data_IF_786201305655
#
_entry.id   IF_786201305655
#
_cell.length_a   1.000
_cell.length_b   1.000
_cell.length_c   1.000
_cell.angle_alpha   90.00
_cell.angle_beta   90.00
_cell.angle_gamma   90.00
#
_symmetry.space_group_name_H-M   'P 1'
#
loop_
_entity.id
_entity.type
_entity.pdbx_description
1 polymer ?
#
# COMPACT_ATOMS: atom_id res chain seq x y z
N UNK A 1 33.95 6.54 22.10
CA UNK A 1 32.57 6.65 21.46
C UNK A 1 31.98 5.21 21.63
N UNK A 2 30.93 4.78 22.17
CA UNK A 2 30.45 3.54 22.01
C UNK A 2 29.60 3.92 20.66
N UNK A 3 29.43 3.20 19.62
CA UNK A 3 28.63 2.84 18.52
C UNK A 3 27.07 2.73 18.79
N UNK A 4 26.31 3.86 19.03
CA UNK A 4 25.20 3.39 18.76
C UNK A 4 24.60 2.41 17.87
N UNK A 5 23.67 1.35 19.21
CA UNK A 5 22.58 0.33 18.26
C UNK A 5 22.17 1.02 16.89
N UNK A 6 21.96 0.38 15.49
CA UNK A 6 21.55 1.46 14.63
C UNK A 6 20.20 0.02 14.05
N UNK A 7 19.10 0.98 13.97
CA UNK A 7 17.57 0.00 13.79
C UNK A 7 17.51 0.24 12.39
N UNK A 8 17.15 -0.78 11.47
CA UNK A 8 17.03 -0.59 10.34
C UNK A 8 15.52 -1.62 9.98
N UNK A 9 14.82 -0.67 8.92
CA UNK A 9 13.66 -1.41 8.65
C UNK A 9 13.24 -1.43 7.22
N UNK A 10 12.98 -2.51 6.08
CA UNK A 10 12.70 -2.49 5.15
C UNK A 10 10.88 -2.87 4.90
N UNK A 11 10.18 -2.11 4.28
CA UNK A 11 8.81 -1.91 4.24
C UNK A 11 8.80 -1.61 2.34
N UNK A 12 8.16 -2.67 2.17
CA UNK A 12 7.35 -2.62 0.63
C UNK A 12 6.54 -1.58 0.10
N UNK A 13 7.14 -0.86 -1.10
CA UNK A 13 5.45 -0.82 -1.95
C UNK A 13 4.51 -1.20 -2.09
N UNK A 14 3.64 -0.49 -1.88
CA UNK A 14 2.35 -1.66 -2.04
C UNK A 14 1.06 -1.19 -3.18
N UNK A 15 0.04 -2.08 -3.70
CA UNK A 15 -0.84 -1.82 -4.46
C UNK A 15 -1.77 -2.22 -3.94
N UNK A 16 -3.20 -1.12 -3.94
CA UNK A 16 -4.35 -1.63 -3.55
C UNK A 16 -5.53 -1.59 -4.19
N UNK A 17 -6.58 -1.89 -3.86
CA UNK A 17 -8.11 -2.51 -4.26
C UNK A 17 -7.97 -3.57 -5.54
N UNK A 18 -6.67 -3.67 -6.64
CA UNK A 18 -6.59 -4.83 -7.07
C UNK A 18 -7.72 -5.16 -8.19
N UNK A 19 -8.70 -4.23 -8.96
CA UNK A 19 -9.84 -4.15 -9.52
C UNK A 19 -10.69 -4.59 -8.84
N UNK A 20 -11.99 -5.12 -8.93
CA UNK A 20 -12.86 -5.33 -7.98
C UNK A 20 -13.21 -5.32 -6.61
N UNK A 21 -11.98 -5.31 -5.74
CA UNK A 21 -11.43 -5.68 -4.35
C UNK A 21 -11.01 -4.13 -3.58
N UNK A 22 -11.79 -3.00 -4.06
CA UNK A 22 -12.09 -1.80 -3.40
C UNK A 22 -11.73 -2.12 -2.01
N UNK A 23 -10.87 -1.15 -1.23
CA UNK A 23 -10.44 -0.88 0.25
C UNK A 23 -10.41 -2.07 1.25
N UNK A 24 -10.64 -3.46 0.22
CA UNK A 24 -10.28 -4.87 0.79
C UNK A 24 -9.04 -5.75 0.10
N UNK A 25 -8.63 -5.33 -0.78
CA UNK A 25 -7.79 -6.34 -1.36
C UNK A 25 -6.39 -5.24 -1.53
N UNK A 26 -5.04 -5.70 -1.75
CA UNK A 26 -4.01 -5.14 -1.56
C UNK A 26 -2.60 -6.35 -1.73
N UNK A 27 -1.72 -5.76 -2.31
CA UNK A 27 -0.55 -6.23 -2.23
C UNK A 27 0.58 -5.78 -2.29
N UNK A 28 1.63 -6.15 -1.63
CA UNK A 28 2.88 -5.87 -1.45
C UNK A 28 4.06 -5.76 -2.69
N UNK A 29 4.78 -4.99 -3.22
CA UNK A 29 5.38 -5.55 -4.39
C UNK A 29 6.95 -5.12 -4.02
N UNK A 30 7.98 -6.06 -4.90
CA UNK A 30 9.15 -6.56 -4.94
C UNK A 30 10.35 -4.70 -4.80
N UNK A 31 9.88 -3.29 -4.37
CA UNK A 31 9.78 -2.34 -4.46
C UNK A 31 10.27 -1.81 -2.78
N UNK A 32 11.18 -1.39 -1.93
CA UNK A 32 11.15 -0.97 -0.91
C UNK A 32 12.12 0.18 -0.24
N UNK A 33 11.43 0.86 0.66
CA UNK A 33 12.18 1.98 1.08
C UNK A 33 12.73 1.32 2.34
N UNK A 34 13.79 1.84 2.73
CA UNK A 34 14.78 1.51 3.56
C UNK A 34 14.86 3.03 4.96
N UNK A 35 15.03 2.68 5.67
CA UNK A 35 14.92 3.16 7.08
C UNK A 35 16.16 3.49 8.14
N UNK A 36 17.15 3.49 8.19
CA UNK A 36 18.05 3.31 9.71
C UNK A 36 18.06 4.71 10.18
N UNK A 37 17.84 3.89 11.79
CA UNK A 37 17.78 5.02 12.94
C UNK A 37 19.07 4.31 13.95
N UNK A 38 19.48 5.69 14.28
CA UNK A 38 20.75 5.56 15.72
C UNK A 38 19.81 6.59 16.68
N UNK A 39 19.72 6.04 17.43
CA UNK A 39 19.18 7.03 18.63
C UNK A 39 20.14 7.19 19.35
N UNK A 40 19.52 8.94 20.37
CA UNK A 40 20.14 9.93 20.83
C UNK A 40 18.96 10.15 21.87
N UNK A 41 19.70 9.74 23.03
CA UNK A 41 18.65 9.75 24.67
C UNK A 41 18.59 11.55 24.64
N UNK A 42 19.50 12.59 24.54
CA UNK A 42 19.90 13.72 24.32
C UNK A 42 18.75 14.34 23.85
N UNK A 43 18.49 13.87 22.34
CA UNK A 43 17.55 14.37 21.61
C UNK A 43 16.08 14.01 21.49
N UNK A 44 15.02 14.96 21.98
CA UNK A 44 13.33 14.32 21.44
C UNK A 44 13.46 13.82 19.79
N UNK A 45 12.27 13.18 19.92
CA UNK A 45 11.80 13.09 18.94
C UNK A 45 11.47 13.61 17.51
N UNK A 46 10.96 14.55 18.45
CA UNK A 46 10.95 15.65 16.99
C UNK A 46 11.94 16.69 16.21
N UNK A 47 13.02 16.55 16.94
CA UNK A 47 14.34 16.98 16.96
C UNK A 47 15.52 15.77 16.07
N UNK A 48 14.92 14.83 15.66
CA UNK A 48 15.34 14.08 14.59
C UNK A 48 16.15 14.50 13.86
N UNK A 49 17.49 14.56 13.27
CA UNK A 49 18.18 14.95 12.09
C UNK A 49 17.36 13.92 11.17
N UNK A 50 17.21 14.08 9.87
CA UNK A 50 16.35 13.13 8.72
C UNK A 50 17.66 13.85 7.03
N UNK A 51 18.20 12.72 7.22
CA UNK A 51 18.73 12.59 5.63
C UNK A 51 18.02 11.92 4.87
N UNK A 52 18.19 12.13 3.92
CA UNK A 52 17.40 11.19 2.72
C UNK A 52 18.02 11.10 1.08
N UNK A 53 17.80 10.24 0.52
CA UNK A 53 18.18 9.97 -1.14
C UNK A 53 16.80 9.59 -1.63
N UNK A 54 17.05 9.36 -2.94
CA UNK A 54 15.62 9.09 -3.53
C UNK A 54 14.72 9.74 -4.23
N UNK A 55 13.67 8.81 -4.10
CA UNK A 55 12.26 9.38 -4.99
C UNK A 55 11.69 10.82 -3.87
N UNK A 56 11.44 12.38 -4.56
CA UNK A 56 10.59 12.68 -3.53
C UNK A 56 11.10 13.32 -2.23
N UNK A 57 12.38 13.40 -2.91
CA UNK A 57 13.76 13.82 -1.46
C UNK A 57 12.97 15.50 -0.78
N UNK A 58 12.82 16.52 -1.89
CA UNK A 58 12.22 17.77 -1.79
C UNK A 58 11.28 17.74 -0.74
N UNK A 59 10.03 16.67 -1.29
CA UNK A 59 8.90 17.10 -0.75
C UNK A 59 8.94 16.10 0.78
N UNK A 60 10.46 15.48 1.52
CA UNK A 60 10.07 14.95 2.96
C UNK A 60 9.93 16.14 4.05
N UNK A 61 9.10 16.20 4.65
CA UNK A 61 9.07 16.86 6.13
C UNK A 61 9.96 15.90 7.36
N UNK A 62 9.77 17.01 8.40
CA UNK A 62 10.98 17.15 9.55
C UNK A 62 9.98 17.02 10.87
N UNK A 63 10.27 16.30 11.94
CA UNK A 63 9.83 16.73 13.00
C UNK A 63 8.35 16.35 12.64
N UNK A 64 7.48 15.90 13.60
CA UNK A 64 5.47 15.61 13.74
C UNK A 64 4.73 15.68 12.70
N UNK A 65 5.24 16.66 12.17
CA UNK A 65 4.59 16.68 10.32
C UNK A 65 5.72 15.53 9.30
N UNK A 66 6.70 14.83 10.32
CA UNK A 66 7.03 13.61 8.97
C UNK A 66 6.23 12.11 9.66
N UNK A 67 5.84 11.93 8.60
CA UNK A 67 4.59 10.80 8.60
C UNK A 67 5.36 9.17 9.69
N UNK A 68 6.80 8.91 9.59
CA UNK A 68 7.79 8.20 9.65
C UNK A 68 7.89 8.56 11.25
N UNK A 69 8.24 9.68 11.54
CA UNK A 69 8.32 10.66 13.28
C UNK A 69 6.63 10.23 13.53
N UNK A 70 5.77 10.53 12.71
CA UNK A 70 4.60 11.17 13.53
C UNK A 70 3.87 9.48 13.89
N UNK A 71 4.34 8.42 12.86
CA UNK A 71 4.17 6.99 13.43
C UNK A 71 4.95 6.53 14.72
N UNK A 72 6.06 7.18 14.56
CA UNK A 72 6.80 6.33 15.82
C UNK A 72 6.35 7.13 17.30
N UNK A 73 5.58 8.60 16.91
CA UNK A 73 5.16 8.69 18.09
C UNK A 73 3.81 8.13 18.77
N UNK A 74 3.03 8.63 17.88
CA UNK A 74 1.94 7.36 18.03
C UNK A 74 1.39 6.08 18.46
N UNK A 75 3.14 4.97 18.19
CA UNK A 75 3.10 3.78 18.40
C UNK A 75 3.51 3.91 20.05
N UNK A 76 4.43 4.45 20.26
CA UNK A 76 5.00 4.31 21.34
C UNK A 76 4.11 4.86 22.69
N UNK A 77 3.25 5.95 22.19
CA UNK A 77 2.28 6.32 22.89
C UNK A 77 0.82 5.76 23.25
N UNK A 78 0.73 4.69 22.69
CA UNK A 78 -0.16 3.38 22.81
C UNK A 78 0.25 2.31 23.21
N UNK A 79 1.83 2.72 23.64
CA UNK A 79 2.78 1.58 24.31
C UNK A 79 3.07 2.11 26.00
N UNK A 80 1.90 3.71 26.16
CA UNK A 80 2.31 4.58 27.69
C UNK A 80 3.71 4.94 27.64
N UNK A 81 4.40 4.68 26.62
CA UNK A 81 6.02 4.81 26.59
C UNK A 81 6.71 6.47 25.88
N UNK A 82 7.77 6.93 25.51
CA UNK A 82 8.53 7.91 24.95
C UNK A 82 9.81 7.55 24.41
N UNK A 83 9.85 8.19 22.63
CA UNK A 83 11.16 7.12 22.70
C UNK A 83 11.97 8.55 22.21
N UNK A 84 13.19 8.21 22.27
CA UNK A 84 14.03 9.63 22.09
C UNK A 84 14.33 9.53 20.31
N UNK A 85 14.70 10.72 20.10
CA UNK A 85 14.64 11.45 18.70
C UNK A 85 16.29 10.50 18.40
N UNK A 86 17.23 10.87 17.21
CA UNK A 86 18.63 10.62 17.19
C UNK A 86 18.57 10.97 15.24
N UNK A 87 19.39 10.35 15.05
CA UNK A 87 19.41 10.58 13.37
C UNK A 87 19.01 9.52 12.30
N UNK A 88 18.07 9.89 11.36
CA UNK A 88 17.65 8.90 10.58
C UNK A 88 18.29 9.24 9.01
N UNK A 89 18.57 8.04 8.50
CA UNK A 89 18.70 8.02 6.80
C UNK A 89 17.67 7.34 6.02
N UNK A 90 17.09 7.61 5.37
CA UNK A 90 15.80 6.96 4.16
C UNK A 90 15.96 7.11 2.72
N UNK A 91 16.10 5.71 2.59
CA UNK A 91 16.25 5.54 1.16
C UNK A 91 15.16 5.36 0.49
N UNK A 92 14.53 6.46 -0.11
CA UNK A 92 12.90 6.78 -0.67
C UNK A 92 12.86 6.27 -2.13
N UNK A 93 12.53 4.99 -2.29
CA UNK A 93 12.46 4.20 -3.79
C UNK A 93 10.73 4.79 -4.09
N UNK A 94 10.26 4.85 -2.83
CA UNK A 94 8.81 4.57 -3.74
C UNK A 94 8.02 6.21 -4.01
N UNK A 95 7.86 6.62 -5.34
CA UNK A 95 7.21 7.79 -5.60
C UNK A 95 6.16 7.86 -4.76
N UNK A 96 6.09 9.50 -4.23
CA UNK A 96 4.58 9.83 -3.64
C UNK A 96 3.87 10.05 -5.00
N UNK A 97 2.53 9.70 -4.39
CA UNK A 97 1.42 10.17 -4.91
C UNK A 97 0.78 9.30 -6.26
N UNK A 98 1.90 8.47 -6.59
CA UNK A 98 1.72 7.50 -7.51
C UNK A 98 0.97 5.71 -7.58
N UNK A 99 -0.02 6.23 -6.26
CA UNK A 99 -0.98 4.62 -6.02
C UNK A 99 0.19 3.49 -5.66
N UNK A 100 1.31 3.81 -5.41
CA UNK A 100 2.38 2.98 -5.01
C UNK A 100 2.91 2.45 -3.13
N UNK A 101 1.58 2.92 -2.17
CA UNK A 101 1.39 2.75 -1.12
C UNK A 101 2.41 3.19 -0.07
N UNK A 102 3.23 4.95 -0.55
CA UNK A 102 4.11 5.31 -0.02
C UNK A 102 3.91 6.41 1.55
N UNK A 103 2.62 6.38 1.86
CA UNK A 103 2.20 7.24 2.54
C UNK A 103 1.99 5.57 3.85
N UNK A 104 1.57 4.77 3.38
CA UNK A 104 1.67 3.56 4.15
C UNK A 104 2.81 2.56 4.70
N UNK A 105 4.14 2.91 3.82
CA UNK A 105 5.26 2.65 3.85
C UNK A 105 5.76 3.60 4.69
N UNK A 106 5.72 4.84 4.81
CA UNK A 106 5.84 5.45 5.83
C UNK A 106 5.70 5.33 7.55
N UNK A 107 4.32 5.27 7.15
CA UNK A 107 3.29 4.89 8.78
C UNK A 107 3.99 3.33 9.02
N UNK A 108 4.37 2.25 7.96
CA UNK A 108 4.59 0.87 8.72
C UNK A 108 6.00 1.64 8.92
N UNK A 109 6.91 1.90 8.51
CA UNK A 109 8.10 2.04 8.84
C UNK A 109 8.37 2.87 10.38
N UNK A 110 7.64 4.09 10.81
CA UNK A 110 7.58 4.00 11.85
C UNK A 110 7.33 3.41 12.73
N UNK A 111 6.03 2.86 13.05
CA UNK A 111 5.53 1.58 13.76
C UNK A 111 6.15 0.68 13.72
N UNK A 112 7.54 0.00 12.76
CA UNK A 112 7.96 -0.85 13.26
C UNK A 112 9.62 -0.50 13.83
N UNK A 113 9.81 0.63 13.58
CA UNK A 113 10.95 1.23 14.40
C UNK A 113 10.86 1.37 15.79
N UNK A 114 9.36 1.84 16.17
CA UNK A 114 9.13 2.14 17.54
C UNK A 114 8.90 0.72 18.10
N UNK A 115 8.67 0.25 17.61
CA UNK A 115 8.45 -1.18 18.12
C UNK A 115 9.79 -1.54 18.57
N UNK A 116 10.96 -1.99 17.97
CA UNK A 116 11.87 -2.40 17.65
C UNK A 116 12.82 -1.49 18.98
N UNK A 117 12.44 -0.49 19.03
CA UNK A 117 13.14 0.27 20.04
C UNK A 117 12.49 -0.28 21.12
N UNK A 118 11.30 -0.10 21.46
CA UNK A 118 10.86 -0.24 22.94
C UNK A 118 10.97 -2.20 23.17
N UNK A 119 11.88 -2.98 22.38
CA UNK A 119 11.72 -4.28 22.95
C UNK A 119 10.77 -4.90 21.82
N UNK A 120 9.93 -4.54 21.12
CA UNK A 120 8.83 -5.24 20.67
C UNK A 120 7.38 -5.59 21.64
N UNK A 121 7.01 -4.41 21.86
CA UNK A 121 5.81 -4.93 23.22
C UNK A 121 4.34 -5.12 22.56
N UNK A 122 4.73 -4.93 20.99
CA UNK A 122 3.43 -5.24 19.91
C UNK A 122 4.11 -6.78 18.94
N UNK A 123 2.60 -7.18 18.61
CA UNK A 123 3.14 -8.15 17.78
C UNK A 123 2.20 -7.77 16.55
N UNK A 124 2.18 -8.52 14.98
CA UNK A 124 2.12 -7.99 13.69
C UNK A 124 0.93 -7.41 13.70
N UNK A 125 -0.19 -8.13 14.26
CA UNK A 125 -1.34 -7.59 14.30
C UNK A 125 -1.82 -6.34 14.59
N UNK A 126 -1.32 -6.17 16.39
CA UNK A 126 -1.41 -4.85 16.74
C UNK A 126 -0.70 -3.70 16.14
N UNK A 127 0.49 -4.10 15.04
CA UNK A 127 1.01 -2.75 14.28
C UNK A 127 0.19 -2.79 12.94
N UNK A 128 -0.42 -3.59 12.82
CA UNK A 128 -1.67 -3.76 11.70
C UNK A 128 -2.65 -2.47 11.79
N UNK A 129 -2.67 -2.92 12.77
CA UNK A 129 -4.45 -1.75 13.61
C UNK A 129 -3.78 -0.89 14.14
N UNK A 130 -2.30 -0.29 14.64
CA UNK A 130 -1.57 1.70 14.57
C UNK A 130 -1.77 1.69 13.00
N UNK A 131 -1.38 0.72 11.89
CA UNK A 131 -1.19 1.45 10.91
C UNK A 131 -2.10 2.01 9.96
N UNK A 132 -3.23 0.81 10.17
CA UNK A 132 -4.15 1.22 9.45
C UNK A 132 -5.60 2.28 10.16
N UNK A 133 -5.24 2.03 11.78
CA UNK A 133 -6.32 3.41 11.93
C UNK A 133 -5.52 4.93 11.89
N UNK A 134 -3.67 4.47 11.18
CA UNK A 134 -3.37 6.18 10.98
C UNK A 134 -3.63 6.17 9.39
N UNK A 135 -3.64 5.57 8.58
CA UNK A 135 -3.85 5.08 6.93
C UNK A 135 -5.30 5.92 7.09
N UNK A 136 -6.48 4.78 7.73
CA UNK A 136 -7.36 5.33 7.21
C UNK A 136 -8.44 4.02 6.92
N UNK A 137 -7.36 3.33 6.13
CA UNK A 137 -7.63 2.07 5.31
C UNK A 137 -6.93 1.12 5.47
N UNK A 138 -7.32 -0.49 5.02
CA UNK A 138 -6.54 -1.17 5.54
C UNK A 138 -5.80 -2.21 4.56
N UNK A 139 -6.18 -1.35 2.99
CA UNK A 139 -5.56 -2.30 1.99
C UNK A 139 -4.32 -2.00 1.30
N UNK A 140 -3.77 -0.73 2.09
CA UNK A 140 -2.14 -1.03 1.95
C UNK A 140 -1.52 -1.07 3.11
N UNK A 141 -2.15 -0.75 4.32
CA UNK A 141 -1.26 -1.48 5.62
C UNK A 141 -0.93 -2.33 6.06
N UNK A 142 -2.07 -3.35 5.43
CA UNK A 142 -2.09 -5.04 5.26
C UNK A 142 -1.13 -5.54 4.51
N UNK A 143 -0.39 -5.12 3.57
CA UNK A 143 0.47 -5.66 2.31
C UNK A 143 2.00 -4.94 3.16
N UNK A 144 1.45 -3.52 3.89
CA UNK A 144 2.99 -3.21 4.20
C UNK A 144 3.52 -4.07 5.41
N UNK A 145 2.57 -4.35 6.17
CA UNK A 145 3.12 -4.93 7.32
C UNK A 145 3.26 -6.75 7.40
N UNK A 146 2.24 -7.36 6.48
CA UNK A 146 1.90 -8.62 6.67
C UNK A 146 3.21 -9.01 5.28
N UNK A 147 3.44 -8.51 4.42
CA UNK A 147 3.77 -8.51 3.03
C UNK A 147 2.71 -9.44 2.15
N UNK A 148 3.11 -10.08 0.92
CA UNK A 148 2.04 -10.28 0.33
C UNK A 148 1.06 -9.93 -0.51
N UNK A 149 -0.09 -10.38 -0.59
CA UNK A 149 -1.21 -10.21 -0.74
C UNK A 149 -2.38 -11.09 0.25
N UNK A 150 -3.14 -9.68 0.06
CA UNK A 150 -4.13 -9.40 1.93
C UNK A 150 -5.35 -9.02 1.27
N UNK A 151 -6.16 -9.78 1.38
CA UNK A 151 -7.51 -9.22 1.83
C UNK A 151 -7.57 -8.60 3.46
N UNK A 152 -8.35 -7.68 3.47
CA UNK A 152 -8.46 -6.89 5.06
C UNK A 152 -9.71 -5.76 4.74
N UNK A 153 -10.49 -5.78 6.25
CA UNK A 153 -11.28 -5.33 6.52
C UNK A 153 -11.37 -4.80 7.79
N UNK A 154 -12.10 -3.47 8.06
CA UNK A 154 -12.02 -2.90 9.44
C UNK A 154 -13.58 -3.46 10.04
N UNK A 155 -13.21 -4.01 11.53
CA UNK A 155 -14.59 -4.80 11.98
C UNK A 155 -14.50 -3.69 13.47
N UNK A 156 -15.11 -3.09 13.96
CA UNK A 156 -15.31 -2.02 15.51
C UNK A 156 -13.67 -1.92 15.70
N UNK A 157 -13.33 -1.19 14.43
CA UNK A 157 -12.17 -0.34 14.92
C UNK A 157 -10.39 -1.20 14.72
N UNK A 158 -11.14 -2.74 14.48
CA UNK A 158 -9.65 -3.42 14.25
C UNK A 158 -10.16 -4.25 12.81
N UNK A 159 -8.46 -3.73 12.45
CA UNK A 159 -7.93 -5.02 11.07
C UNK A 159 -8.75 -6.55 11.23
N UNK A 160 -9.40 -6.63 10.51
CA UNK A 160 -9.09 -8.33 10.25
C UNK A 160 -8.94 -8.61 8.85
N UNK A 161 -7.70 -9.29 8.63
CA UNK A 161 -6.66 -9.37 7.94
C UNK A 161 -6.01 -10.81 7.55
N UNK A 162 -6.15 -11.20 6.17
CA UNK A 162 -5.61 -12.67 5.93
C UNK A 162 -4.28 -12.29 4.64
N UNK A 163 -2.93 -12.62 4.73
CA UNK A 163 -2.41 -13.07 3.73
C UNK A 163 -2.65 -14.25 2.71
N UNK A 164 -2.63 -14.12 1.62
CA UNK A 164 -2.90 -15.32 0.81
C UNK A 164 -1.85 -15.49 -0.04
N UNK A 165 -1.15 -16.87 -0.10
CA UNK A 165 -0.17 -16.99 -0.99
C UNK A 165 -0.62 -17.51 -2.27
N UNK A 166 -0.21 -16.33 -3.42
CA UNK A 166 -0.37 -17.00 -4.76
C UNK A 166 1.05 -17.22 -5.26
N UNK A 167 0.27 -18.14 -6.06
CA UNK A 167 1.23 -18.87 -7.07
C UNK A 167 2.28 -18.38 -7.28
N UNK A 168 3.87 -18.78 -7.56
CA UNK A 168 4.82 -17.97 -7.80
C UNK A 168 4.89 -17.52 -9.49
N UNK A 169 4.10 -18.29 -10.59
CA UNK A 169 4.12 -18.13 -11.68
C UNK A 169 3.39 -16.49 -11.70
N UNK A 170 3.01 -16.16 -11.09
CA UNK A 170 2.59 -14.80 -11.03
C UNK A 170 3.34 -13.70 -10.81
N UNK A 171 3.13 -13.08 -11.97
CA UNK A 171 4.49 -11.42 -12.36
C UNK A 171 3.16 -10.06 -12.01
N UNK A 172 3.42 -9.34 -10.98
CA UNK A 172 3.15 -7.61 -11.09
C UNK A 172 4.12 -7.47 -12.23
N UNK A 173 3.25 -6.28 -12.61
CA UNK A 173 3.75 -5.43 -13.60
C UNK A 173 3.15 -4.29 -13.20
N UNK A 174 4.39 -3.28 -12.82
CA UNK A 174 3.60 -1.62 -12.51
C UNK A 174 3.50 -1.04 -13.32
N UNK A 175 3.04 0.24 -14.11
CA UNK A 175 3.09 1.36 -14.73
C UNK A 175 2.57 2.28 -13.52
N UNK A 176 4.15 3.46 -13.70
CA UNK A 176 4.20 4.31 -13.02
C UNK A 176 3.14 5.45 -14.13
N UNK A 177 2.50 6.10 -13.98
CA UNK A 177 2.17 7.46 -14.51
C UNK A 177 3.23 8.87 -13.89
N UNK A 178 3.22 9.59 -14.73
CA UNK A 178 3.89 10.59 -14.59
C UNK A 178 3.17 11.84 -14.08
N UNK A 179 1.82 11.89 -13.91
CA UNK A 179 1.12 12.46 -12.85
C UNK A 179 0.98 12.11 -11.72
N UNK A 180 -0.01 13.24 -10.69
CA UNK A 180 -0.10 12.48 -9.55
C UNK A 180 -1.22 12.35 -9.31
N UNK A 181 -1.66 11.37 -8.51
CA UNK A 181 -3.62 11.11 -8.06
C UNK A 181 -3.69 11.25 -6.30
N UNK A 182 -4.10 12.31 -5.95
CA UNK A 182 -3.94 12.16 -4.24
C UNK A 182 -5.50 10.99 -4.06
N UNK A 183 -4.93 10.54 -2.74
CA UNK A 183 -6.19 9.71 -2.56
C UNK A 183 -7.54 10.49 -2.27
N UNK A 184 -7.50 11.45 -1.44
CA UNK A 184 -8.27 12.33 -0.96
C UNK A 184 -9.48 12.66 -2.38
N UNK A 185 -8.71 13.13 -3.42
CA UNK A 185 -9.33 13.61 -4.70
C UNK A 185 -9.94 12.42 -5.49
N UNK A 186 -8.94 10.99 -5.34
CA UNK A 186 -9.88 10.11 -5.76
C UNK A 186 -11.02 9.16 -4.67
N UNK A 187 -11.04 9.59 -4.43
CA UNK A 187 -11.99 9.53 -2.86
C UNK A 187 -13.46 10.29 -3.01
N UNK A 188 -13.21 11.33 -3.46
CA UNK A 188 -14.29 12.39 -3.85
C UNK A 188 -14.74 12.55 -4.85
N UNK A 189 -14.73 11.56 -5.77
CA UNK A 189 -15.32 11.29 -7.08
C UNK A 189 -16.18 10.10 -6.83
N UNK A 190 -16.51 9.32 -5.97
CA UNK A 190 -17.25 8.21 -5.47
C UNK A 190 -18.43 8.63 -5.43
N UNK A 191 -19.76 7.67 -5.85
CA UNK A 191 -21.08 8.16 -5.18
C UNK A 191 -21.27 7.21 -3.52
N UNK A 192 -22.04 8.64 -3.49
CA UNK A 192 -22.65 8.09 -1.78
C UNK A 192 -23.67 6.67 -1.36
N UNK A 193 -24.14 6.45 -2.71
CA UNK A 193 -24.72 4.77 -2.85
C UNK A 193 -24.86 4.45 -4.09
N UNK A 194 -25.01 3.05 -4.32
CA UNK A 194 -24.74 2.32 -5.13
C UNK A 194 -26.30 1.39 -5.76
N UNK A 195 -26.85 1.52 -6.77
CA UNK A 195 -27.19 0.50 -7.38
C UNK A 195 -27.14 -0.96 -7.11
N UNK A 196 -28.29 -1.48 -6.90
CA UNK A 196 -28.38 -3.27 -6.61
C UNK A 196 -27.33 -3.80 -7.42
N UNK A 197 -27.66 -3.68 -8.28
CA UNK A 197 -27.15 -4.05 -9.62
C UNK A 197 -25.28 -4.70 -9.67
N UNK A 198 -24.74 -3.32 -9.55
CA UNK A 198 -23.41 -3.11 -9.11
C UNK A 198 -23.21 -3.72 -8.00
N UNK A 199 -23.69 -3.69 -7.37
CA UNK A 199 -23.05 -4.10 -5.89
C UNK A 199 -22.87 -5.60 -6.04
N UNK A 200 -23.90 -6.40 -6.15
CA UNK A 200 -24.29 -7.84 -6.45
C UNK A 200 -22.91 -8.10 -7.91
N UNK A 201 -22.88 -7.14 -9.00
CA UNK A 201 -21.75 -7.77 -10.02
C UNK A 201 -20.16 -7.18 -9.40
N UNK A 202 -20.04 -6.29 -8.59
CA UNK A 202 -19.02 -6.27 -7.56
C UNK A 202 -18.42 -7.42 -6.98
N UNK A 203 -19.57 -7.73 -6.11
CA UNK A 203 -19.31 -9.10 -5.07
C UNK A 203 -19.45 -10.89 -6.12
N UNK A 204 -19.85 -10.41 -6.97
CA UNK A 204 -19.38 -11.90 -8.12
C UNK A 204 -17.92 -11.52 -8.52
N UNK A 205 -17.93 -10.36 -9.16
CA UNK A 205 -16.14 -9.62 -9.52
C UNK A 205 -15.12 -9.92 -8.49
N UNK A 206 -15.40 -9.78 -7.40
CA UNK A 206 -14.13 -10.09 -6.17
C UNK A 206 -14.16 -11.18 -5.95
N UNK A 207 -15.13 -12.29 -5.78
CA UNK A 207 -15.47 -13.58 -5.79
C UNK A 207 -14.17 -14.46 -6.76
N UNK A 208 -14.55 -13.74 -8.33
CA UNK A 208 -13.69 -14.44 -9.21
C UNK A 208 -12.20 -13.70 -9.70
N UNK A 209 -12.12 -12.74 -8.62
CA UNK A 209 -10.81 -12.56 -8.42
C UNK A 209 -9.75 -13.13 -7.56
N UNK A 210 -10.72 -13.42 -6.30
CA UNK A 210 -9.81 -14.32 -5.40
C UNK A 210 -9.87 -15.98 -5.82
N UNK A 211 -10.65 -15.79 -6.58
CA UNK A 211 -10.80 -17.34 -7.20
C UNK A 211 -9.41 -17.87 -8.21
N UNK A 212 -9.13 -16.95 -8.89
CA UNK A 212 -8.41 -16.13 -10.29
C UNK A 212 -6.86 -16.82 -9.44
N UNK A 213 -6.50 -15.76 -8.13
CA UNK A 213 -5.66 -16.16 -7.69
C UNK A 213 -5.10 -17.48 -6.76
N UNK A 214 -6.10 -18.31 -6.04
CA UNK A 214 -6.30 -19.05 -5.17
C UNK A 214 -5.73 -20.48 -6.07
N UNK A 215 -6.70 -20.70 -6.91
CA UNK A 215 -7.37 -21.98 -7.78
C UNK A 215 -5.88 -22.00 -9.27
N UNK A 216 -5.57 -20.84 -9.10
CA UNK A 216 -4.14 -20.57 -10.18
C UNK A 216 -5.00 -20.19 -11.73
N UNK A 217 -6.50 -19.84 -11.80
CA UNK A 217 -6.84 -20.35 -12.73
C UNK A 217 -7.25 -18.42 -13.44
N UNK A 218 -5.97 -17.74 -14.58
CA UNK A 218 -6.16 -16.34 -14.86
C UNK A 218 -7.15 -16.18 -15.69
N UNK A 219 -7.93 -17.10 -16.30
CA UNK A 219 -9.23 -17.01 -17.20
C UNK A 219 -9.96 -16.00 -16.60
N UNK A 220 -10.10 -16.57 -15.01
CA UNK A 220 -10.99 -15.52 -14.34
C UNK A 220 -10.97 -14.43 -14.05
N UNK A 221 -9.86 -13.68 -13.91
CA UNK A 221 -9.51 -11.85 -13.86
C UNK A 221 -10.02 -11.23 -15.40
N UNK A 222 -10.61 -11.83 -16.29
CA UNK A 222 -11.35 -11.22 -17.09
C UNK A 222 -13.15 -10.15 -16.17
N UNK A 223 -13.06 -11.24 -15.41
CA UNK A 223 -14.26 -11.47 -14.20
C UNK A 223 -13.96 -10.36 -13.24
N UNK A 224 -12.99 -11.10 -12.34
CA UNK A 224 -12.29 -10.63 -11.28
C UNK A 224 -11.77 -9.24 -11.50
N UNK A 225 -11.65 -8.12 -12.51
CA UNK A 225 -11.17 -7.22 -12.81
C UNK A 225 -12.51 -6.07 -13.57
N UNK A 226 -13.67 -6.61 -13.93
CA UNK A 226 -14.76 -5.80 -13.87
C UNK A 226 -15.21 -5.10 -12.65
N UNK A 227 -14.18 -3.83 -12.19
CA UNK A 227 -15.22 -3.09 -11.08
C UNK A 227 -16.27 -2.28 -11.77
N UNK A 228 -17.22 -2.41 -10.55
CA UNK A 228 -17.88 -1.61 -10.99
C UNK A 228 -18.56 -0.24 -9.96
N UNK A 229 -17.41 -0.41 -8.60
CA UNK A 229 -17.40 0.31 -7.52
C UNK A 229 -16.96 1.42 -7.36
N UNK A 230 -15.48 1.74 -8.50
CA UNK A 230 -14.42 3.01 -8.28
C UNK A 230 -14.18 3.00 -9.54
N UNK A 231 -13.51 1.64 -9.87
CA UNK A 231 -12.87 2.72 -11.67
C UNK A 231 -13.56 3.22 -12.08
N UNK A 232 -15.10 2.84 -12.71
CA UNK A 232 -15.81 3.96 -13.44
C UNK A 232 -15.56 5.64 -13.25
N UNK A 233 -15.52 5.87 -12.25
CA UNK A 233 -16.02 7.13 -11.51
C UNK A 233 -14.29 7.56 -11.35
N UNK A 234 -13.24 6.98 -10.91
CA UNK A 234 -12.16 7.44 -11.12
C UNK A 234 -11.42 7.78 -12.39
N UNK A 235 -11.73 6.92 -13.36
CA UNK A 235 -10.99 6.99 -14.79
C UNK A 235 -11.62 8.34 -15.01
N UNK A 236 -12.08 9.20 -15.42
CA UNK A 236 -12.31 10.98 -15.47
C UNK A 236 -11.69 11.71 -14.84
N UNK A 237 -10.62 10.60 -13.89
CA UNK A 237 -9.13 11.72 -12.84
C UNK A 237 -8.35 11.30 -13.80
N UNK A 238 -7.91 10.23 -15.03
CA UNK A 238 -6.60 9.91 -15.45
C UNK A 238 -6.97 10.71 -17.23
N UNK A 239 -5.84 11.14 -17.44
CA UNK A 239 -5.37 12.61 -18.45
C UNK A 239 -5.54 11.44 -19.81
N UNK A 240 -6.19 11.62 -20.72
CA UNK A 240 -6.28 10.99 -22.25
C UNK A 240 -7.74 9.41 -21.97
N UNK A 241 -8.60 9.44 -20.58
CA UNK A 241 -9.14 8.09 -20.45
C UNK A 241 -10.41 9.31 -21.34
N UNK A 242 -10.88 9.98 -21.83
CA UNK A 242 -12.06 10.57 -22.29
C UNK A 242 -12.51 9.85 -23.55
N UNK A 243 -11.75 9.37 -24.19
CA UNK A 243 -13.05 8.40 -25.19
C UNK A 243 -13.28 7.41 -24.72
N UNK A 244 -14.83 7.15 -24.94
CA UNK A 244 -15.48 6.25 -23.98
C UNK A 244 -15.29 4.44 -25.00
N UNK A 245 -14.06 4.73 -26.09
CA UNK A 245 -13.91 3.81 -26.90
C UNK A 245 -12.78 3.07 -25.68
N UNK A 246 -11.83 3.93 -25.61
CA UNK A 246 -10.88 3.98 -24.88
C UNK A 246 -10.87 3.43 -23.16
N UNK A 247 -12.09 3.41 -22.39
CA UNK A 247 -12.46 3.53 -21.32
C UNK A 247 -12.85 1.59 -21.20
N UNK A 248 -12.88 0.75 -22.49
CA UNK A 248 -13.41 -0.37 -22.22
C UNK A 248 -11.86 -0.77 -22.54
N UNK A 249 -10.82 -0.40 -23.05
CA UNK A 249 -9.58 -1.26 -23.52
C UNK A 249 -8.62 -0.56 -22.56
N UNK A 250 -8.82 0.59 -21.67
CA UNK A 250 -7.97 0.99 -20.50
C UNK A 250 -8.63 0.23 -19.23
N UNK A 251 -10.03 -0.35 -18.94
CA UNK A 251 -9.96 -1.78 -18.29
C UNK A 251 -9.52 -2.87 -18.37
N UNK A 252 -9.00 -3.14 -19.84
CA UNK A 252 -8.58 -4.26 -20.40
C UNK A 252 -7.30 -4.31 -20.04
N UNK A 253 -6.33 -3.08 -20.14
CA UNK A 253 -4.63 -2.80 -19.66
C UNK A 253 -4.24 -3.65 -18.33
N UNK A 254 -5.14 -3.62 -17.70
CA UNK A 254 -5.02 -3.82 -16.18
C UNK A 254 -4.41 -5.50 -15.88
N UNK A 255 -4.91 -6.42 -17.09
CA UNK A 255 -4.47 -8.48 -17.18
C UNK A 255 -4.11 -7.89 -18.47
N UNK A 256 -2.56 -8.06 -18.93
CA UNK A 256 -2.04 -8.82 -20.12
C UNK A 256 -2.17 -9.98 -20.01
N UNK A 257 -3.29 -11.06 -20.65
CA UNK A 257 -2.89 -12.50 -20.58
C UNK A 257 -2.48 -12.70 -21.62
N UNK A 258 -1.41 -13.30 -22.18
CA UNK A 258 -0.45 -13.46 -23.33
C UNK A 258 -0.75 -14.78 -23.73
N UNK A 259 -1.76 -15.10 -24.53
CA UNK A 259 -2.04 -16.27 -25.20
C UNK A 259 -0.05 -16.69 -26.25
N UNK A 260 0.14 -15.82 -26.32
CA UNK A 260 1.78 -16.34 -26.84
C UNK A 260 2.41 -17.05 -26.27
N UNK A 261 2.33 -18.15 -27.15
CA UNK A 261 3.04 -19.48 -27.12
C UNK A 261 4.72 -19.43 -26.93
N UNK A 262 4.86 -18.49 -27.24
CA UNK A 262 6.92 -17.62 -27.07
C UNK A 262 7.25 -17.38 -25.51
N UNK A 263 6.34 -17.09 -24.97
CA UNK A 263 6.88 -16.70 -23.52
C UNK A 263 6.42 -17.57 -22.51
N UNK A 264 7.19 -18.48 -22.55
CA UNK A 264 6.93 -19.80 -21.59
C UNK A 264 6.39 -19.30 -19.73
N UNK A 265 5.68 -19.93 -19.52
CA UNK A 265 4.91 -19.98 -18.00
C UNK A 265 4.98 -18.39 -16.90
N UNK A 266 4.86 -17.26 -17.60
CA UNK A 266 4.04 -16.45 -16.26
C UNK A 266 3.05 -15.72 -17.09
N UNK A 267 2.06 -15.49 -15.68
CA UNK A 267 0.90 -14.74 -15.94
C UNK A 267 1.36 -13.27 -15.40
N UNK A 268 0.99 -12.64 -16.44
CA UNK A 268 1.40 -11.26 -15.99
C UNK A 268 -0.23 -10.57 -15.54
N UNK A 269 -0.02 -9.56 -14.38
CA UNK A 269 -0.87 -8.84 -14.30
C UNK A 269 -0.48 -7.61 -14.22
N UNK A 270 -0.81 -6.44 -14.63
CA UNK A 270 -0.19 -4.90 -15.16
C UNK A 270 -1.30 -4.11 -13.99
N UNK A 271 -0.45 -3.89 -13.10
CA UNK A 271 -1.57 -2.80 -12.46
C UNK A 271 -0.94 -0.84 -12.63
N UNK A 272 -2.13 -0.62 -13.19
CA UNK A 272 -1.71 0.76 -13.29
C UNK A 272 -2.77 1.63 -12.12
N UNK A 273 -1.48 1.96 -11.67
CA UNK A 273 -1.81 2.86 -10.54
C UNK A 273 -1.71 4.38 -11.26
N UNK A 274 -2.69 5.19 -10.91
CA UNK A 274 -3.34 6.19 -10.47
C UNK A 274 -4.06 6.53 -9.47
#
# INVERSE_FOLDING_TARGET
MARGKTYIVHVPATTANIGSGFDTLGMSLGLYNVVQFVPDENVKLEDTMIDAEGEGVDQITTGLDNMIIKAMDVTASKAGRTLPGGSMYLINRIPFARGLGSSSAALASGVFLANLLMGEPFNRKELLDITAEMEGHPDNAAPAILGGFCMALIENGNVVAERIDIPSQWKAVVAIPDFELHTEKARAVLPASYVRSDVVHNIGAVSFLMAAFMYNKPEYLKFGLDDHVHVPYRLGLIPGSEHEHDRKKQCKIWCLWSDDKRIRSYHYCIFAIG
#
